data_IF_515839321120
#
_entry.id   IF_515839321120
#
_cell.length_a   1.000
_cell.length_b   1.000
_cell.length_c   1.000
_cell.angle_alpha   90.00
_cell.angle_beta   90.00
_cell.angle_gamma   90.00
#
_symmetry.space_group_name_H-M   'P 1'
#
loop_
_entity.id
_entity.type
_entity.pdbx_description
1 polymer ?
#
# COMPACT_ATOMS: atom_id res chain seq x y z
N UNK A 1 5.26 -4.37 -21.14
CA UNK A 1 4.77 -5.04 -20.14
C UNK A 1 5.74 -5.42 -19.23
N UNK A 2 6.01 -5.09 -18.19
CA UNK A 2 7.05 -4.86 -17.09
C UNK A 2 7.01 -6.36 -16.74
N UNK A 3 8.43 -6.74 -16.40
CA UNK A 3 8.82 -8.02 -15.30
C UNK A 3 7.83 -7.75 -14.37
N UNK A 4 7.44 -7.52 -13.92
CA UNK A 4 6.91 -6.97 -12.47
C UNK A 4 5.65 -7.11 -12.34
N UNK A 5 4.83 -6.91 -13.46
CA UNK A 5 3.33 -7.14 -13.28
C UNK A 5 3.15 -8.57 -13.79
N UNK A 6 3.77 -9.32 -14.53
CA UNK A 6 3.39 -10.57 -14.80
C UNK A 6 2.92 -11.47 -14.01
N UNK A 7 4.18 -11.16 -12.33
CA UNK A 7 4.06 -12.27 -11.49
C UNK A 7 2.69 -12.13 -10.41
N UNK A 8 1.69 -11.11 -10.30
CA UNK A 8 0.83 -10.25 -9.70
C UNK A 8 -0.21 -11.43 -9.44
N UNK A 9 -0.31 -12.56 -8.56
CA UNK A 9 -1.31 -13.76 -8.52
C UNK A 9 -2.08 -13.52 -7.26
N UNK A 10 -1.79 -12.50 -6.77
CA UNK A 10 -2.72 -12.50 -5.15
C UNK A 10 -4.11 -11.58 -5.50
N UNK A 11 -5.11 -11.30 -4.92
CA UNK A 11 -5.46 -10.13 -4.54
C UNK A 11 -5.75 -9.63 -3.18
N UNK A 12 -5.69 -8.36 -3.16
CA UNK A 12 -5.50 -7.80 -1.98
C UNK A 12 -6.90 -6.84 -2.10
N UNK A 13 -7.52 -5.98 -0.85
CA UNK A 13 -8.66 -5.22 -0.63
C UNK A 13 -7.98 -3.91 -0.40
N UNK A 14 -8.19 -2.99 -1.09
CA UNK A 14 -7.57 -1.80 -1.40
C UNK A 14 -8.40 -0.51 -0.96
N UNK A 15 -7.76 0.21 0.18
CA UNK A 15 -8.67 1.49 1.02
C UNK A 15 -8.03 2.88 0.97
N UNK A 16 -8.09 3.24 -0.67
CA UNK A 16 -7.71 4.88 -0.41
C UNK A 16 -8.00 5.23 0.19
N UNK A 17 -7.51 6.80 1.34
CA UNK A 17 -7.84 7.34 2.27
C UNK A 17 -8.73 8.52 1.13
N UNK A 18 -9.72 9.01 1.29
CA UNK A 18 -10.31 10.06 0.57
C UNK A 18 -10.51 11.19 1.62
N UNK A 19 -10.00 11.48 3.19
CA UNK A 19 -10.24 12.95 3.32
C UNK A 19 -10.05 12.57 4.80
N UNK A 20 -10.28 13.47 5.78
CA UNK A 20 -10.55 13.15 7.42
C UNK A 20 -11.96 13.21 7.93
N UNK A 21 -12.66 13.19 8.33
CA UNK A 21 -14.08 13.12 8.94
C UNK A 21 -13.79 14.60 9.78
N UNK A 22 -15.24 14.97 10.67
CA UNK A 22 -15.17 16.15 11.40
C UNK A 22 -14.50 15.61 12.16
N UNK A 23 -13.71 14.72 13.00
CA UNK A 23 -13.19 14.32 14.21
C UNK A 23 -11.95 13.57 13.94
N UNK A 24 -11.51 14.07 12.60
CA UNK A 24 -9.96 14.03 12.51
C UNK A 24 -9.43 12.62 11.99
N UNK A 25 -10.78 11.23 11.89
CA UNK A 25 -10.61 10.23 11.64
C UNK A 25 -10.49 10.13 10.07
N UNK A 26 -9.37 9.09 9.52
CA UNK A 26 -9.22 9.26 8.10
C UNK A 26 -10.86 8.10 7.53
N UNK A 27 -10.82 8.91 6.41
CA UNK A 27 -12.41 8.35 5.71
C UNK A 27 -11.84 7.79 4.26
N UNK A 28 -12.44 6.65 4.37
CA UNK A 28 -12.09 5.82 3.01
C UNK A 28 -12.90 5.94 1.81
N UNK A 29 -12.33 5.49 0.66
CA UNK A 29 -12.94 5.60 -0.45
C UNK A 29 -13.87 4.17 -0.32
N UNK A 30 -14.96 3.97 -1.37
CA UNK A 30 -15.16 2.65 -1.80
C UNK A 30 -14.39 1.60 -1.27
N UNK A 31 -13.96 0.45 -1.44
CA UNK A 31 -13.11 -0.37 -1.34
C UNK A 31 -12.79 -1.13 -2.71
N UNK A 32 -11.69 -1.46 -2.74
CA UNK A 32 -11.48 -2.22 -4.44
C UNK A 32 -10.65 -3.41 -4.43
N UNK A 33 -10.58 -4.31 -5.22
CA UNK A 33 -10.27 -5.60 -4.68
C UNK A 33 -8.65 -5.29 -6.42
N UNK A 34 -7.50 -5.28 -5.37
CA UNK A 34 -6.34 -5.01 -6.33
C UNK A 34 -5.74 -6.25 -6.49
N UNK A 35 -4.56 -6.32 -7.98
CA UNK A 35 -3.79 -7.70 -7.98
C UNK A 35 -2.11 -6.89 -7.51
N UNK A 36 -1.75 -7.90 -6.24
CA UNK A 36 -0.53 -7.98 -5.07
C UNK A 36 0.34 -8.66 -5.47
N UNK A 37 1.67 -8.61 -4.76
CA UNK A 37 2.60 -9.37 -4.49
C UNK A 37 2.86 -9.15 -3.70
N UNK A 38 3.07 -9.84 -2.43
CA UNK A 38 3.29 -9.80 -1.16
C UNK A 38 5.11 -10.77 -1.04
N UNK A 39 5.93 -10.30 -0.58
CA UNK A 39 6.92 -10.57 -0.44
C UNK A 39 7.48 -10.24 1.13
N UNK A 40 8.04 -12.00 1.86
CA UNK A 40 8.63 -11.20 2.96
C UNK A 40 10.18 -10.99 2.93
N UNK A 41 10.51 -9.64 3.35
CA UNK A 41 12.01 -9.32 2.64
C UNK A 41 12.11 -7.94 4.18
N UNK A 42 13.18 -7.76 4.62
CA UNK A 42 13.51 -6.85 5.49
C UNK A 42 13.80 -6.03 4.64
N UNK A 43 13.32 -4.39 4.78
CA UNK A 43 14.31 -3.36 3.90
C UNK A 43 13.85 -2.43 4.88
N UNK A 44 15.01 -1.71 4.86
CA UNK A 44 15.08 -0.45 5.17
C UNK A 44 15.04 0.94 4.55
N UNK A 45 14.04 1.80 4.92
CA UNK A 45 13.84 2.85 3.64
C UNK A 45 13.54 3.93 5.07
N UNK A 46 14.06 5.04 4.03
CA UNK A 46 13.56 6.69 4.42
C UNK A 46 12.89 7.02 4.77
N UNK A 47 11.62 7.37 5.43
CA UNK A 47 10.24 7.92 5.36
C UNK A 47 10.68 9.77 4.84
N UNK A 48 9.11 10.71 4.39
CA UNK A 48 9.34 11.72 3.63
C UNK A 48 10.34 12.62 5.19
N UNK A 49 9.22 11.98 6.44
CA UNK A 49 10.39 12.78 7.94
C UNK A 49 11.78 12.48 7.94
N UNK A 50 12.42 11.65 6.97
CA UNK A 50 13.71 11.84 7.33
C UNK A 50 14.40 10.60 8.58
N UNK A 51 13.14 9.90 8.44
CA UNK A 51 13.73 8.65 9.94
C UNK A 51 13.94 7.66 8.83
N UNK A 52 14.61 6.86 9.57
CA UNK A 52 14.48 5.03 9.04
C UNK A 52 13.51 4.36 9.19
N UNK A 53 12.75 3.93 8.95
CA UNK A 53 12.06 3.00 9.26
C UNK A 53 12.37 1.27 8.70
N UNK A 54 12.30 0.43 9.47
CA UNK A 54 12.21 -0.95 8.89
C UNK A 54 10.58 -1.50 8.25
N UNK A 55 10.52 -2.17 7.24
CA UNK A 55 9.19 -2.76 6.78
C UNK A 55 9.96 -4.31 6.53
N UNK A 56 9.51 -5.70 7.47
CA UNK A 56 9.42 -7.07 7.27
C UNK A 56 8.66 -7.54 5.84
N UNK A 57 8.13 -6.28 5.25
CA UNK A 57 7.03 -6.92 3.99
C UNK A 57 7.54 -6.00 2.99
N UNK A 58 7.65 -6.12 1.36
CA UNK A 58 7.03 -5.64 0.39
C UNK A 58 5.87 -6.08 -0.30
N UNK A 59 4.80 -4.81 -0.97
CA UNK A 59 3.60 -5.50 -1.42
C UNK A 59 4.17 -4.32 -3.06
N UNK A 60 4.16 -5.51 -3.59
CA UNK A 60 4.18 -5.24 -5.42
C UNK A 60 2.73 -4.81 -5.75
N UNK A 61 2.59 -3.38 -6.01
CA UNK A 61 1.47 -3.07 -6.76
C UNK A 61 1.64 -2.38 -7.88
N UNK A 62 0.48 -2.47 -8.54
CA UNK A 62 0.35 -1.64 -9.85
C UNK A 62 -0.58 -0.30 -9.43
N UNK A 63 -1.29 0.10 -8.73
CA UNK A 63 -2.10 1.37 -8.23
C UNK A 63 -0.90 2.63 -7.53
N UNK A 64 -0.73 3.42 -8.17
CA UNK A 64 -0.11 4.70 -7.17
C UNK A 64 -0.95 4.82 -5.57
N UNK A 65 -0.42 3.91 -4.82
CA UNK A 65 -0.75 4.66 -3.25
C UNK A 65 0.00 5.56 -2.39
N UNK A 66 -0.77 5.82 -1.40
CA UNK A 66 -0.51 7.26 -0.97
C UNK A 66 0.02 6.88 1.07
N UNK A 67 0.71 7.24 1.56
CA UNK A 67 1.12 6.81 3.20
C UNK A 67 -0.39 7.39 3.51
N UNK A 68 -0.98 6.46 4.23
CA UNK A 68 -2.33 6.31 4.86
C UNK A 68 -3.26 5.33 4.08
N UNK A 69 -3.09 4.74 3.12
CA UNK A 69 -3.66 3.68 2.38
C UNK A 69 -3.78 2.63 3.46
N UNK A 70 -5.04 1.42 3.47
CA UNK A 70 -5.05 0.23 4.05
C UNK A 70 -4.79 -0.64 2.90
N UNK A 71 -4.42 -1.81 3.08
CA UNK A 71 -4.81 -3.45 2.34
C UNK A 71 -4.61 -4.77 3.24
N UNK A 72 -5.41 -5.17 3.06
CA UNK A 72 -5.55 -6.30 3.57
C UNK A 72 -5.93 -7.62 2.74
#
# INVERSE_FOLDING_TARGET
MSFITRRLKQVATYWSVSGADSSGDPTFATPVSIKVRWEQRTVVFTNPTGEEKSSTDVVFVKEDMVEGDFLF
#
